data_IF_689914550888
#
_entry.id   IF_689914550888
#
_cell.length_a   1.000
_cell.length_b   1.000
_cell.length_c   1.000
_cell.angle_alpha   90.00
_cell.angle_beta   90.00
_cell.angle_gamma   90.00
#
_symmetry.space_group_name_H-M   'P 1'
#
loop_
_entity.id
_entity.type
_entity.pdbx_description
1 polymer ?
#
# COMPACT_ATOMS: atom_id res chain seq x y z
N UNK A 1 -6.51 18.22 18.42
CA UNK A 1 -7.70 17.99 18.79
C UNK A 1 -8.27 18.78 19.89
N UNK A 2 -8.08 18.02 21.16
CA UNK A 2 -8.67 18.71 22.03
C UNK A 2 -8.00 20.03 22.91
N UNK A 3 -6.77 20.15 22.66
CA UNK A 3 -6.20 21.13 22.69
C UNK A 3 -6.57 22.83 21.83
N UNK A 4 -7.35 22.06 20.56
CA UNK A 4 -8.37 23.10 19.90
C UNK A 4 -10.01 23.33 20.14
N UNK A 5 -9.69 22.95 21.41
CA UNK A 5 -11.20 22.72 22.04
C UNK A 5 -12.31 21.38 20.90
N UNK A 6 -11.34 20.46 20.04
CA UNK A 6 -12.34 19.67 19.16
C UNK A 6 -12.27 18.45 19.90
N UNK A 7 -13.54 17.83 20.81
CA UNK A 7 -13.99 16.49 21.40
C UNK A 7 -14.31 16.10 19.59
N UNK A 8 -13.26 14.49 19.97
CA UNK A 8 -13.80 14.00 18.77
C UNK A 8 -13.27 12.18 19.24
N UNK A 9 -15.19 11.64 18.86
CA UNK A 9 -14.49 10.37 19.51
C UNK A 9 -14.01 9.58 18.70
N UNK A 10 -13.57 8.04 18.28
CA UNK A 10 -13.17 6.70 17.51
C UNK A 10 -13.73 7.22 16.53
N UNK A 11 -14.86 7.03 16.37
CA UNK A 11 -16.09 6.61 15.43
C UNK A 11 -15.84 8.03 14.38
N UNK A 12 -15.99 8.94 15.17
CA UNK A 12 -15.44 10.13 14.45
C UNK A 12 -14.68 9.83 13.51
N UNK A 13 -13.37 10.15 14.12
CA UNK A 13 -11.80 9.41 13.17
C UNK A 13 -12.15 8.12 11.95
N UNK A 14 -12.71 6.98 12.25
CA UNK A 14 -13.46 5.99 12.10
C UNK A 14 -13.91 6.28 10.68
N UNK A 15 -15.11 7.27 10.81
CA UNK A 15 -15.69 7.87 9.42
C UNK A 15 -15.17 8.87 8.46
N UNK A 16 -14.40 9.62 9.06
CA UNK A 16 -13.50 10.54 8.43
C UNK A 16 -12.48 9.58 7.36
N UNK A 17 -11.62 8.41 8.17
CA UNK A 17 -10.91 7.86 7.67
C UNK A 17 -11.92 6.93 6.39
N UNK A 18 -13.47 6.81 6.43
CA UNK A 18 -13.77 6.14 5.25
C UNK A 18 -14.62 7.01 4.33
N UNK A 19 -14.78 7.90 4.28
CA UNK A 19 -14.89 8.93 3.71
C UNK A 19 -14.38 9.75 2.89
N UNK A 20 -13.45 10.20 3.63
CA UNK A 20 -12.50 10.66 2.73
C UNK A 20 -10.93 10.08 2.39
N UNK A 21 -10.73 9.12 3.14
CA UNK A 21 -9.07 8.19 3.03
C UNK A 21 -9.40 7.86 1.72
N UNK A 22 -9.83 7.34 0.82
CA UNK A 22 -9.53 6.52 -0.06
C UNK A 22 -9.73 8.08 -1.50
N UNK A 23 -10.69 8.88 -0.89
CA UNK A 23 -10.07 9.92 -2.09
C UNK A 23 -8.69 10.10 -2.40
N UNK A 24 -8.14 11.16 -0.46
CA UNK A 24 -6.80 10.96 -0.57
C UNK A 24 -5.95 10.15 -1.17
N UNK A 25 -5.85 9.09 -1.16
CA UNK A 25 -5.34 8.13 -1.12
C UNK A 25 -5.07 7.70 -2.90
N UNK A 26 -6.27 7.84 -3.26
CA UNK A 26 -6.24 8.25 -5.20
C UNK A 26 -5.64 9.43 -5.88
N UNK A 27 -5.42 10.66 -4.93
CA UNK A 27 -5.12 11.54 -5.44
C UNK A 27 -3.61 11.77 -5.37
N UNK A 28 -3.00 10.95 -3.73
CA UNK A 28 -2.23 10.83 -3.98
C UNK A 28 -0.84 10.15 -5.00
N UNK A 29 -2.03 9.34 -5.21
CA UNK A 29 -1.50 8.03 -6.37
C UNK A 29 -1.40 8.79 -7.60
N UNK A 30 -2.37 9.57 -7.68
CA UNK A 30 -2.54 10.12 -9.15
C UNK A 30 -1.10 11.32 -9.02
N UNK A 31 -0.45 12.16 -8.39
CA UNK A 31 0.56 12.74 -8.32
C UNK A 31 1.61 12.01 -8.39
N UNK A 32 2.15 11.03 -8.24
CA UNK A 32 3.39 10.18 -8.16
C UNK A 32 3.86 10.35 -9.25
N UNK A 33 5.12 11.34 -9.32
CA UNK A 33 5.94 11.73 -10.57
C UNK A 33 6.29 10.25 -11.50
N UNK A 34 6.93 9.40 -10.69
CA UNK A 34 7.65 8.44 -11.41
C UNK A 34 7.69 6.91 -10.30
N UNK A 35 7.11 6.16 -10.87
CA UNK A 35 7.43 4.67 -10.72
C UNK A 35 8.47 3.77 -11.55
N UNK A 36 9.19 3.00 -10.80
CA UNK A 36 9.93 2.01 -11.16
C UNK A 36 9.79 1.00 -11.86
N UNK A 37 10.48 0.53 -13.04
CA UNK A 37 9.83 -0.46 -13.79
C UNK A 37 10.26 -2.33 -12.86
N UNK A 38 11.13 -2.38 -11.74
CA UNK A 38 10.71 -3.20 -11.14
C UNK A 38 10.12 -3.42 -9.84
N UNK A 39 9.00 -4.36 -10.08
CA UNK A 39 8.36 -4.66 -8.73
C UNK A 39 9.09 -5.46 -8.18
N UNK A 40 8.40 -5.58 -6.87
CA UNK A 40 8.68 -6.03 -5.54
C UNK A 40 7.50 -6.90 -5.13
N UNK A 41 7.01 -7.89 -5.07
CA UNK A 41 5.87 -8.94 -4.60
C UNK A 41 5.79 -9.99 -3.44
N UNK A 42 5.30 -9.53 -2.40
CA UNK A 42 4.90 -10.43 -1.29
C UNK A 42 3.55 -10.98 -0.94
N UNK A 43 3.21 -11.99 -0.06
CA UNK A 43 2.11 -11.87 0.17
C UNK A 43 2.23 -12.49 1.99
N UNK A 44 1.44 -12.01 2.85
CA UNK A 44 1.44 -12.49 4.43
C UNK A 44 -0.34 -12.74 4.46
N UNK A 45 -0.31 -13.72 5.56
CA UNK A 45 -1.73 -14.22 6.27
C UNK A 45 -1.97 -12.96 6.96
N UNK A 46 -3.34 -12.71 7.22
CA UNK A 46 -4.13 -11.96 7.60
C UNK A 46 -5.60 -12.85 8.40
N UNK A 47 -5.44 -12.59 9.65
CA UNK A 47 -6.65 -13.25 9.99
C UNK A 47 -7.71 -12.59 10.37
N UNK A 48 -9.16 -12.50 9.74
CA UNK A 48 -9.95 -11.95 10.13
C UNK A 48 -11.66 -12.67 10.44
N UNK A 49 -11.85 -12.83 11.65
CA UNK A 49 -12.82 -13.37 11.83
C UNK A 49 -12.40 -14.74 12.07
N UNK A 50 -11.43 -15.63 12.93
CA UNK A 50 -10.49 -17.28 12.51
C UNK A 50 -10.65 -17.38 11.11
N UNK A 51 -10.56 -16.94 10.06
CA UNK A 51 -10.51 -17.07 8.70
C UNK A 51 -9.01 -16.40 8.48
N UNK A 52 -8.39 -17.23 7.67
CA UNK A 52 -7.30 -16.79 6.85
C UNK A 52 -7.68 -15.81 5.46
N UNK A 53 -7.07 -15.20 5.32
CA UNK A 53 -7.10 -14.22 3.93
C UNK A 53 -5.24 -14.01 4.14
N UNK A 54 -5.09 -13.80 2.46
CA UNK A 54 -3.69 -13.61 1.69
C UNK A 54 -3.96 -12.18 1.80
N UNK A 55 -2.70 -11.19 1.99
CA UNK A 55 -2.80 -9.81 1.88
C UNK A 55 -1.69 -9.81 0.95
N UNK A 56 -2.00 -9.82 -0.80
CA UNK A 56 -0.40 -9.47 -1.47
C UNK A 56 -0.83 -8.01 -1.69
N UNK A 57 0.72 -7.56 -1.57
CA UNK A 57 1.43 -6.56 -1.92
C UNK A 57 2.29 -6.08 -2.98
N UNK A 58 2.59 -5.08 -3.39
CA UNK A 58 3.94 -4.72 -4.34
C UNK A 58 3.78 -3.66 -4.68
N UNK A 59 5.03 -3.54 -4.15
CA UNK A 59 6.05 -2.12 -4.38
C UNK A 59 7.01 -1.99 -5.17
N UNK A 60 7.47 -0.60 -5.75
CA UNK A 60 8.48 -1.02 -6.81
C UNK A 60 9.95 -0.57 -6.08
N UNK A 61 10.70 -0.29 -6.36
CA UNK A 61 12.50 -0.26 -6.23
C UNK A 61 12.80 0.84 -5.29
N UNK A 62 12.33 1.20 -4.99
CA UNK A 62 12.26 3.00 -4.46
C UNK A 62 10.94 2.45 -3.15
N UNK A 63 10.51 1.41 -2.68
CA UNK A 63 9.90 1.32 -2.07
C UNK A 63 8.03 1.34 -1.89
N UNK A 64 7.55 2.45 -3.11
CA UNK A 64 6.61 3.48 -3.35
C UNK A 64 5.36 2.10 -3.50
N UNK A 65 4.42 1.66 -2.84
CA UNK A 65 3.28 1.03 -2.63
C UNK A 65 2.62 1.35 -4.00
N UNK A 66 2.27 0.44 -4.69
CA UNK A 66 2.00 0.26 -5.90
C UNK A 66 0.42 -0.26 -5.85
N UNK A 67 0.61 -1.23 -5.29
CA UNK A 67 -0.89 -2.08 -4.73
C UNK A 67 -0.74 -3.11 -3.76
N UNK A 68 -2.25 -3.34 -3.21
CA UNK A 68 -2.51 -3.95 -1.92
C UNK A 68 -3.56 -4.91 -2.52
N UNK A 69 -3.99 -6.37 -2.44
CA UNK A 69 -5.04 -7.09 -2.88
C UNK A 69 -5.50 -7.88 -1.72
N UNK A 70 -6.26 -7.78 -0.76
CA UNK A 70 -7.10 -8.59 0.29
C UNK A 70 -7.32 -9.97 -0.62
N UNK A 71 -7.23 -11.60 -0.52
CA UNK A 71 -7.64 -12.60 -1.14
C UNK A 71 -8.00 -13.61 0.24
N UNK A 72 -8.95 -14.86 -0.17
CA UNK A 72 -9.41 -15.77 0.28
C UNK A 72 -8.12 -16.72 0.16
N UNK A 73 -7.38 -16.80 -1.19
CA UNK A 73 -6.89 -17.77 -1.13
C UNK A 73 -5.22 -17.60 -2.03
N UNK A 74 -4.53 -18.31 -1.81
CA UNK A 74 -2.77 -18.13 -2.48
C UNK A 74 -2.28 -19.04 -3.47
N UNK A 75 -3.51 -19.18 -4.32
CA UNK A 75 -3.57 -20.09 -5.61
C UNK A 75 -2.72 -18.82 -6.61
N UNK A 76 -2.32 -19.95 -7.41
CA UNK A 76 -2.13 -19.11 -8.94
C UNK A 76 -3.05 -18.45 -9.44
N UNK A 77 -4.89 -18.40 -9.85
CA UNK A 77 -5.70 -17.47 -9.66
C UNK A 77 -5.47 -16.31 -9.42
N UNK A 78 -5.18 -16.45 -7.43
CA UNK A 78 -5.09 -15.18 -6.64
C UNK A 78 -3.90 -14.65 -7.28
N UNK A 79 -2.76 -15.13 -7.50
CA UNK A 79 -1.90 -14.64 -8.10
C UNK A 79 -1.97 -14.16 -9.24
N UNK A 80 -2.31 -14.36 -10.42
CA UNK A 80 -2.82 -14.12 -11.80
C UNK A 80 -3.46 -12.57 -11.84
N UNK A 81 -4.93 -12.83 -10.75
CA UNK A 81 -5.60 -11.46 -10.37
C UNK A 81 -4.71 -10.37 -10.22
N UNK A 82 -3.98 -10.65 -9.38
CA UNK A 82 -3.22 -9.74 -8.45
C UNK A 82 -2.27 -8.90 -9.56
N UNK A 83 -1.40 -9.62 -11.04
CA UNK A 83 -1.03 -9.24 -11.68
C UNK A 83 -1.81 -8.66 -12.54
N UNK A 84 -2.79 -8.72 -13.20
CA UNK A 84 -3.93 -8.28 -13.79
C UNK A 84 -4.11 -7.02 -13.01
N UNK A 85 -4.44 -6.76 -11.77
CA UNK A 85 -4.56 -5.12 -11.41
C UNK A 85 -3.56 -4.41 -11.28
N UNK A 86 -2.73 -5.03 -10.98
CA UNK A 86 -1.12 -4.42 -11.02
C UNK A 86 -1.03 -3.58 -12.41
N UNK A 87 -1.05 -4.60 -13.45
CA UNK A 87 -1.05 -3.77 -15.24
C UNK A 87 -2.15 -3.15 -15.11
N UNK A 88 -3.35 -3.27 -14.94
CA UNK A 88 -4.14 -2.45 -15.32
C UNK A 88 -4.14 -0.88 -14.45
N UNK A 89 -3.37 -1.39 -13.14
CA UNK A 89 -3.89 0.13 -12.28
C UNK A 89 -2.12 0.60 -12.87
N UNK A 90 -1.19 0.19 -12.98
CA UNK A 90 -0.12 1.27 -13.51
C UNK A 90 -0.05 1.56 -14.67
N UNK A 91 -0.26 0.67 -15.61
CA UNK A 91 -0.92 1.08 -17.57
C UNK A 91 0.68 0.69 -18.10
N UNK A 92 1.28 0.04 -17.36
CA UNK A 92 2.75 -0.44 -18.15
C UNK A 92 3.39 -1.59 -17.91
N UNK A 93 3.80 -2.62 -18.65
CA UNK A 93 4.58 -3.99 -18.04
C UNK A 93 5.64 -4.12 -17.10
N UNK A 94 6.63 -3.98 -16.44
CA UNK A 94 7.89 -3.72 -15.30
C UNK A 94 8.80 -4.72 -16.65
N UNK A 95 9.92 -4.05 -16.00
CA UNK A 95 11.18 -5.06 -16.70
C UNK A 95 10.97 -6.23 -16.02
N UNK A 96 10.72 -6.22 -14.71
CA UNK A 96 11.18 -7.48 -13.63
C UNK A 96 10.82 -7.29 -12.26
N UNK A 97 9.85 -8.66 -12.01
CA UNK A 97 9.44 -9.04 -10.81
C UNK A 97 10.17 -9.48 -9.82
N UNK A 98 10.53 -9.25 -8.45
CA UNK A 98 11.08 -9.90 -7.26
C UNK A 98 9.69 -10.74 -6.54
N UNK A 99 10.05 -11.55 -6.48
CA UNK A 99 8.43 -12.41 -5.38
C UNK A 99 9.94 -13.46 -4.66
N UNK A 100 8.97 -13.48 -3.08
CA UNK A 100 9.48 -15.22 -2.80
C UNK A 100 9.18 -16.52 -3.58
N UNK A 101 10.04 -17.41 -3.04
CA UNK A 101 9.77 -18.93 -3.98
C UNK A 101 8.42 -19.45 -4.17
N UNK A 102 7.17 -18.43 -4.03
CA UNK A 102 6.05 -19.19 -4.01
C UNK A 102 5.78 -19.31 -5.37
N UNK A 103 5.60 -21.11 -5.55
CA UNK A 103 5.22 -21.91 -7.02
C UNK A 103 4.29 -20.62 -7.57
N UNK A 104 2.93 -20.10 -6.73
CA UNK A 104 2.03 -19.90 -7.40
C UNK A 104 2.46 -18.58 -8.16
N UNK A 105 3.20 -17.57 -8.27
CA UNK A 105 3.99 -16.62 -8.55
C UNK A 105 4.59 -17.19 -10.13
N UNK A 106 5.41 -18.16 -9.70
CA UNK A 106 6.02 -18.63 -11.34
C UNK A 106 4.82 -18.87 -12.15
N UNK A 107 3.93 -19.77 -11.67
CA UNK A 107 2.92 -20.32 -13.14
C UNK A 107 1.82 -18.90 -13.59
N UNK A 108 1.37 -18.44 -12.22
CA UNK A 108 0.44 -16.97 -12.79
C UNK A 108 1.56 -16.20 -13.89
N UNK A 109 3.03 -15.91 -13.34
CA UNK A 109 3.64 -15.00 -14.31
C UNK A 109 3.88 -16.02 -16.17
N UNK A 110 3.77 -16.91 -15.97
CA UNK A 110 3.80 -17.61 -17.15
C UNK A 110 2.60 -17.34 -18.21
N UNK A 111 1.66 -17.31 -17.04
CA UNK A 111 0.04 -16.98 -17.80
C UNK A 111 0.06 -15.16 -18.35
N UNK A 112 0.53 -14.45 -17.47
CA UNK A 112 0.18 -12.86 -17.79
C UNK A 112 1.21 -12.21 -17.92
N UNK A 113 2.87 -12.52 -17.64
CA UNK A 113 3.94 -11.81 -17.51
C UNK A 113 5.00 -12.47 -18.34
N UNK A 114 4.79 -12.87 -19.11
CA UNK A 114 5.33 -14.05 -19.60
C UNK A 114 6.62 -13.40 -20.41
N UNK A 115 7.15 -11.94 -20.82
CA UNK A 115 8.30 -11.22 -21.56
C UNK A 115 8.68 -10.94 -19.89
N UNK A 116 8.36 -10.53 -18.72
CA UNK A 116 9.03 -10.19 -17.68
C UNK A 116 10.00 -10.79 -17.01
N UNK A 117 11.11 -10.30 -16.64
CA UNK A 117 11.91 -10.70 -15.84
C UNK A 117 11.64 -11.57 -14.26
N UNK A 118 11.64 -12.54 -14.31
CA UNK A 118 11.58 -13.22 -13.13
C UNK A 118 12.95 -13.35 -11.88
N UNK A 119 12.99 -12.67 -10.76
CA UNK A 119 14.13 -12.99 -9.93
C UNK A 119 13.55 -13.44 -8.33
N UNK A 120 13.46 -14.99 -7.78
CA UNK A 120 13.19 -15.53 -6.96
C UNK A 120 14.15 -15.46 -5.63
N UNK A 121 14.58 -15.03 -5.20
CA UNK A 121 15.80 -14.92 -4.37
C UNK A 121 15.22 -14.10 -2.83
N UNK A 122 15.60 -15.22 -1.50
CA UNK A 122 14.76 -14.57 -0.14
C UNK A 122 15.41 -13.37 -0.04
N UNK A 123 16.45 -12.77 -0.19
CA UNK A 123 17.40 -11.49 0.22
C UNK A 123 16.59 -10.36 -0.45
N UNK A 124 16.43 -10.85 -1.99
CA UNK A 124 16.09 -9.62 -2.89
C UNK A 124 14.28 -9.45 -2.36
N UNK A 125 13.57 -9.96 -1.77
CA UNK A 125 12.20 -9.38 -1.17
C UNK A 125 12.34 -8.78 -0.18
N UNK A 126 13.10 -8.21 0.54
CA UNK A 126 13.40 -7.42 1.94
C UNK A 126 12.63 -6.14 1.78
N UNK A 127 12.39 -5.89 0.52
CA UNK A 127 11.94 -4.46 0.24
C UNK A 127 10.46 -4.56 0.87
N UNK A 128 9.53 -5.21 -0.15
CA UNK A 128 8.62 -5.50 0.28
C UNK A 128 7.86 -6.82 1.40
N UNK A 129 8.46 -7.62 1.92
CA UNK A 129 8.98 -8.25 3.42
C UNK A 129 8.64 -6.72 4.62
N UNK A 130 9.65 -5.44 4.74
CA UNK A 130 9.55 -4.49 5.24
C UNK A 130 8.07 -3.57 4.93
N UNK A 131 8.00 -3.85 3.76
CA UNK A 131 6.83 -3.09 3.61
C UNK A 131 5.59 -3.32 4.21
N UNK A 132 5.49 -4.64 4.87
CA UNK A 132 4.08 -5.29 5.50
C UNK A 132 4.26 -4.47 6.77
N UNK A 133 5.78 -3.89 7.81
CA UNK A 133 5.86 -4.03 8.76
C UNK A 133 4.25 -2.76 9.30
N UNK A 134 4.55 -1.60 8.86
CA UNK A 134 3.73 -0.92 9.20
C UNK A 134 2.19 -1.42 9.22
N UNK A 135 1.55 -2.47 8.60
CA UNK A 135 0.35 -2.67 8.60
C UNK A 135 -0.09 -3.39 9.51
N UNK A 136 1.03 -4.31 9.48
CA UNK A 136 0.88 -5.26 10.76
C UNK A 136 1.25 -4.58 12.10
N UNK A 137 1.70 -3.63 12.51
CA UNK A 137 2.10 -2.51 13.24
C UNK A 137 0.25 -1.93 13.67
N UNK A 138 0.31 -1.50 12.72
CA UNK A 138 -1.52 -1.48 12.59
C UNK A 138 -2.49 -2.12 12.83
N UNK A 139 -2.72 -3.31 12.56
CA UNK A 139 -3.22 -4.75 12.69
C UNK A 139 -3.51 -4.59 13.97
N UNK A 140 -2.08 -4.73 14.88
CA UNK A 140 -2.38 -5.56 16.58
C UNK A 140 -2.76 -4.17 17.09
N UNK A 141 -2.59 -2.93 16.97
CA UNK A 141 -3.39 -1.65 17.41
C UNK A 141 -4.35 -1.59 17.25
N UNK A 142 -5.08 -1.98 16.46
CA UNK A 142 -6.48 -2.17 16.12
C UNK A 142 -6.75 -3.92 17.08
N UNK A 143 -8.23 -3.91 17.14
CA UNK A 143 -8.44 -5.53 17.50
C UNK A 143 -9.09 -6.41 16.35
N UNK A 144 -7.86 -6.29 14.94
CA UNK A 144 -7.81 -6.93 13.76
C UNK A 144 -8.86 -6.34 13.27
N UNK A 145 -8.67 -7.01 11.92
CA UNK A 145 -10.15 -6.38 10.90
C UNK A 145 -11.07 -7.50 11.15
N UNK A 146 -12.55 -6.72 10.97
CA UNK A 146 -13.73 -7.40 11.38
C UNK A 146 -14.37 -8.09 10.06
N UNK A 147 -13.92 -7.31 8.87
CA UNK A 147 -14.42 -8.01 7.47
C UNK A 147 -13.51 -7.52 6.54
N UNK A 148 -12.97 -8.65 5.52
CA UNK A 148 -12.29 -8.34 4.64
C UNK A 148 -12.75 -7.32 3.68
N UNK A 149 -13.85 -6.90 3.11
CA UNK A 149 -14.25 -5.79 2.53
C UNK A 149 -13.54 -4.33 3.85
N UNK A 150 -13.89 -4.23 4.77
CA UNK A 150 -13.39 -3.47 5.46
C UNK A 150 -12.13 -3.46 5.65
N UNK A 151 -11.35 -4.64 5.85
CA UNK A 151 -9.92 -4.84 5.48
C UNK A 151 -9.37 -3.65 4.16
N UNK A 152 -10.03 -4.39 3.18
CA UNK A 152 -9.23 -3.95 1.35
C UNK A 152 -9.40 -2.47 1.70
N UNK A 153 -10.77 -1.25 1.90
CA UNK A 153 -11.06 -0.38 2.42
C UNK A 153 -9.91 0.27 2.76
N UNK A 154 -9.61 -0.14 3.97
CA UNK A 154 -8.60 0.22 4.58
C UNK A 154 -7.27 0.05 4.01
N UNK A 155 -6.80 -1.00 3.87
CA UNK A 155 -5.46 -1.39 3.44
C UNK A 155 -4.90 -0.19 1.97
N UNK A 156 -6.38 0.36 1.41
CA UNK A 156 -6.01 0.89 0.00
C UNK A 156 -5.80 2.26 0.62
N UNK A 157 -6.60 2.47 1.72
CA UNK A 157 -6.46 3.78 1.38
C UNK A 157 -5.03 4.24 2.69
N UNK A 158 -4.86 3.44 3.82
CA UNK A 158 -3.45 3.33 4.74
C UNK A 158 -2.51 3.03 4.26
N UNK A 159 -1.70 2.29 3.05
CA UNK A 159 -0.79 2.08 2.30
C UNK A 159 -0.09 3.46 1.91
N UNK A 160 -0.71 4.18 0.63
CA UNK A 160 -0.43 5.10 0.34
C UNK A 160 -0.22 6.71 1.19
N UNK A 161 -1.37 6.44 1.91
CA UNK A 161 -1.43 8.14 2.89
C UNK A 161 -0.20 8.43 4.08
N UNK A 162 0.09 6.65 4.53
CA UNK A 162 1.44 6.25 5.35
C UNK A 162 2.98 6.56 4.69
N UNK A 163 2.60 6.15 3.15
CA UNK A 163 3.59 6.38 2.51
C UNK A 163 3.91 7.61 2.51
N UNK A 164 2.99 8.53 2.15
CA UNK A 164 3.50 10.14 2.26
C UNK A 164 3.60 10.77 3.33
N UNK A 165 3.68 10.46 4.80
CA UNK A 165 3.77 10.77 5.96
C UNK A 165 5.00 10.18 6.11
N UNK A 166 5.54 9.45 5.87
CA UNK A 166 6.65 8.46 6.38
C UNK A 166 7.68 8.18 5.91
N UNK A 167 8.31 9.53 4.95
CA UNK A 167 9.39 9.03 4.37
C UNK A 167 11.07 8.62 5.45
N UNK A 168 11.85 8.22 3.97
CA UNK A 168 12.63 7.30 4.95
C UNK A 168 13.97 7.78 5.97
N UNK A 169 13.74 8.08 7.06
CA UNK A 169 13.92 9.41 8.03
C UNK A 169 15.77 9.15 8.05
N UNK A 170 15.75 7.35 7.78
CA UNK A 170 17.35 7.16 8.25
C UNK A 170 18.21 7.76 6.67
N UNK A 171 17.76 8.12 6.05
CA UNK A 171 18.36 8.77 4.43
C UNK A 171 18.84 10.03 4.74
N UNK A 172 18.10 10.72 6.10
CA UNK A 172 18.00 12.03 5.72
C UNK A 172 18.54 13.06 7.28
N UNK A 173 18.96 13.88 6.58
CA UNK A 173 19.35 14.86 7.96
C UNK A 173 18.10 15.34 8.56
N UNK A 174 18.32 16.15 9.69
CA UNK A 174 17.03 16.73 10.73
C UNK A 174 16.79 17.40 9.78
N UNK A 175 16.95 18.56 9.48
CA UNK A 175 16.65 19.80 8.36
C UNK A 175 15.66 19.16 6.99
N UNK A 176 16.82 17.93 6.49
CA UNK A 176 15.74 17.73 4.96
C UNK A 176 14.43 17.31 5.57
N UNK A 177 14.22 16.45 6.52
CA UNK A 177 13.44 15.73 6.93
C UNK A 177 12.12 16.64 7.52
N UNK A 178 12.56 17.32 7.85
CA UNK A 178 11.73 18.43 8.55
C UNK A 178 11.12 19.60 6.94
N UNK A 179 12.04 20.14 6.07
CA UNK A 179 11.58 20.74 5.01
C UNK A 179 10.57 19.08 4.26
N UNK A 180 11.11 18.21 3.82
CA UNK A 180 10.18 17.44 3.22
C UNK A 180 9.05 16.81 4.10
N UNK A 181 8.90 16.72 4.83
CA UNK A 181 7.76 17.03 5.75
C UNK A 181 6.58 18.55 5.52
N UNK A 182 7.39 19.41 5.82
CA UNK A 182 6.66 20.71 5.31
C UNK A 182 5.98 20.56 3.79
N UNK A 183 6.68 20.39 2.86
CA UNK A 183 6.16 19.63 1.50
C UNK A 183 5.24 19.05 1.40
N UNK A 184 5.20 17.54 1.67
CA UNK A 184 4.45 16.74 2.46
C UNK A 184 3.31 17.15 3.08
N UNK A 185 3.03 18.01 3.74
CA UNK A 185 1.60 19.14 4.15
C UNK A 185 1.61 20.04 3.66
N UNK A 186 1.67 20.15 2.38
CA UNK A 186 1.56 21.38 1.83
C UNK A 186 0.65 20.32 0.78
N UNK A 187 1.48 19.30 -0.04
CA UNK A 187 1.53 18.85 -1.03
C UNK A 187 -0.61 17.93 -0.62
N UNK A 188 -0.66 17.88 0.66
CA UNK A 188 -1.92 16.97 1.32
C UNK A 188 -2.84 18.19 1.80
N UNK A 189 -2.61 19.30 1.99
CA UNK A 189 -3.49 20.50 1.68
C UNK A 189 -4.44 20.79 0.45
N UNK A 190 -3.48 20.79 -0.62
CA UNK A 190 -4.14 20.81 -1.96
C UNK A 190 -4.56 19.67 -2.37
N UNK A 191 -4.26 17.93 -2.04
CA UNK A 191 -4.81 17.02 -2.05
C UNK A 191 -5.99 16.97 -0.90
N UNK A 192 -6.21 17.62 0.21
CA UNK A 192 -7.50 17.96 0.93
C UNK A 192 -8.49 19.13 0.70
N UNK A 193 -8.35 19.42 -0.59
CA UNK A 193 -9.04 20.90 -0.50
C UNK A 193 -10.82 20.11 -0.58
N UNK A 194 -11.09 19.83 0.39
CA UNK A 194 -12.39 21.31 0.83
C UNK A 194 -12.36 22.33 -0.64
N UNK A 195 -13.49 22.09 -1.57
CA UNK A 195 -13.53 23.44 -2.19
C UNK A 195 -14.00 24.39 -1.47
N UNK A 196 -13.00 25.52 -1.17
CA UNK A 196 -13.26 26.27 -0.82
C UNK A 196 -15.09 27.03 -1.18
N UNK A 197 -15.82 27.20 -0.68
CA UNK A 197 -17.09 26.98 -1.18
C UNK A 197 -16.89 28.63 -1.60
N UNK A 198 -17.19 28.82 -2.73
CA UNK A 198 -16.94 30.25 -3.25
C UNK A 198 -18.63 30.83 -2.30
#
# INVERSE_FOLDING_TARGET
MLYRGIEVTYESIREWCQKFGQQYANQLRRQRPYIADKWHLDEVVVTIKRQQYYLWRAVDAEGNVLDVLLQRHRDTKAAERFFRKLLKKQGFVPRAIVTDKLKSYEAAKKQVLKSVEHRAHKGLNNLCENSHQPTRVRERRMPKFKSPGQAQRFLSAFSPIREHFHPQQHLLTAQRYRAQLRQRFEDWREVACLKSAA
#
